data_IF_871367406188
#
_entry.id   IF_871367406188
#
_cell.length_a   1.000
_cell.length_b   1.000
_cell.length_c   1.000
_cell.angle_alpha   90.00
_cell.angle_beta   90.00
_cell.angle_gamma   90.00
#
_symmetry.space_group_name_H-M   'P 1'
#
loop_
_entity.id
_entity.type
_entity.pdbx_description
1 polymer ?
#
# COMPACT_ATOMS: atom_id res chain seq x y z
N UNK A 1 -17.71 3.64 -37.17
CA UNK A 1 -18.45 3.59 -35.67
C UNK A 1 -17.95 2.55 -34.83
N UNK A 2 -17.01 1.72 -35.47
CA UNK A 2 -16.15 0.79 -34.48
C UNK A 2 -14.88 1.43 -34.03
N UNK A 3 -14.56 2.89 -34.37
CA UNK A 3 -12.93 2.99 -33.88
C UNK A 3 -12.84 3.50 -32.87
N UNK A 4 -13.89 4.13 -32.16
CA UNK A 4 -14.01 4.91 -31.26
C UNK A 4 -14.59 4.09 -29.53
N UNK A 5 -14.79 2.84 -30.00
CA UNK A 5 -15.01 1.78 -28.93
C UNK A 5 -13.48 1.83 -28.05
N UNK A 6 -12.68 1.20 -28.92
CA UNK A 6 -11.43 0.59 -28.62
C UNK A 6 -10.76 1.86 -28.16
N UNK A 7 -10.93 3.45 -28.30
CA UNK A 7 -10.61 4.58 -27.64
C UNK A 7 -11.56 4.57 -26.22
N UNK A 8 -12.62 4.43 -26.40
CA UNK A 8 -13.29 4.53 -25.08
C UNK A 8 -12.70 3.53 -24.06
N UNK A 9 -12.11 2.05 -24.38
CA UNK A 9 -11.63 1.07 -23.43
C UNK A 9 -10.55 1.59 -22.70
N UNK A 10 -9.80 2.47 -23.48
CA UNK A 10 -8.34 3.19 -23.07
C UNK A 10 -8.35 4.15 -21.61
N UNK A 11 -10.12 4.92 -21.54
CA UNK A 11 -10.51 6.04 -21.10
C UNK A 11 -10.65 5.83 -19.72
N UNK A 12 -11.35 4.58 -19.17
CA UNK A 12 -11.70 3.90 -18.07
C UNK A 12 -10.87 3.44 -17.17
N UNK A 13 -10.25 4.43 -16.38
CA UNK A 13 -9.32 3.78 -15.50
C UNK A 13 -10.45 3.06 -14.61
N UNK A 14 -9.91 1.78 -13.91
CA UNK A 14 -10.89 0.71 -13.29
C UNK A 14 -10.23 1.73 -12.09
N UNK A 15 -11.09 1.64 -11.37
CA UNK A 15 -11.54 2.70 -10.20
C UNK A 15 -10.49 1.98 -8.96
N UNK A 16 -10.30 0.73 -8.97
CA UNK A 16 -9.51 0.09 -7.71
C UNK A 16 -7.99 0.64 -8.33
N UNK A 17 -7.72 0.86 -9.60
CA UNK A 17 -6.38 1.59 -10.11
C UNK A 17 -5.97 2.79 -9.81
N UNK A 18 -7.48 3.79 -10.04
CA UNK A 18 -7.62 5.24 -9.73
C UNK A 18 -7.17 5.28 -8.06
N UNK A 19 -7.62 4.32 -7.14
CA UNK A 19 -7.35 4.50 -6.12
C UNK A 19 -5.95 4.37 -5.46
N UNK A 20 -5.77 3.03 -6.14
CA UNK A 20 -4.32 2.88 -5.83
C UNK A 20 -3.34 3.81 -5.80
N UNK A 21 -3.24 4.93 -7.01
CA UNK A 21 -2.84 5.70 -7.45
C UNK A 21 -2.80 6.98 -6.29
N UNK A 22 -3.95 7.35 -6.05
CA UNK A 22 -4.74 7.81 -4.84
C UNK A 22 -4.07 7.89 -3.49
N UNK A 23 -3.68 6.75 -3.31
CA UNK A 23 -2.96 6.36 -2.34
C UNK A 23 -1.59 6.36 -2.44
N UNK A 24 -0.80 6.77 -3.45
CA UNK A 24 0.39 6.38 -3.84
C UNK A 24 0.74 8.02 -3.81
N UNK A 25 -0.29 9.59 -4.06
CA UNK A 25 0.22 10.02 -4.18
C UNK A 25 -0.15 11.05 -2.89
N UNK A 26 -1.11 10.41 -1.89
CA UNK A 26 -1.08 10.65 -0.45
C UNK A 26 0.03 10.59 0.34
N UNK A 27 0.70 9.16 0.38
CA UNK A 27 1.94 8.73 0.82
C UNK A 27 3.13 9.77 0.43
N UNK A 28 3.25 10.21 -0.80
CA UNK A 28 4.22 11.21 -1.28
C UNK A 28 3.60 11.95 -0.67
N UNK A 29 2.80 13.00 -0.26
CA UNK A 29 2.50 14.10 0.26
C UNK A 29 2.54 14.01 1.86
N UNK A 30 2.23 13.04 2.24
CA UNK A 30 2.01 12.86 3.96
C UNK A 30 2.98 11.92 5.08
N UNK A 31 3.69 11.61 4.36
CA UNK A 31 5.00 10.44 5.23
C UNK A 31 6.27 10.89 4.78
N UNK A 32 6.88 10.98 5.90
CA UNK A 32 8.55 11.31 6.16
C UNK A 32 9.36 10.66 4.55
N UNK A 33 10.09 11.47 3.79
CA UNK A 33 10.98 11.38 2.89
C UNK A 33 11.85 9.77 2.51
N UNK A 34 11.91 9.50 4.16
CA UNK A 34 12.13 8.44 4.75
C UNK A 34 11.66 6.97 4.64
N UNK A 35 10.78 7.04 4.74
CA UNK A 35 9.61 6.25 5.11
C UNK A 35 9.82 5.11 3.65
N UNK A 36 9.63 3.79 4.33
CA UNK A 36 9.61 2.54 3.54
C UNK A 36 7.87 1.90 3.88
N UNK A 37 7.44 1.99 2.29
CA UNK A 37 6.10 1.41 2.12
C UNK A 37 6.55 -0.60 1.83
N UNK A 38 5.55 -1.45 2.21
CA UNK A 38 5.19 -2.48 1.81
C UNK A 38 3.71 -2.45 0.82
N UNK A 39 4.04 -2.70 0.08
CA UNK A 39 2.66 -2.97 -0.72
C UNK A 39 2.83 -4.56 -2.42
N UNK A 40 1.92 -4.36 -2.09
CA UNK A 40 1.67 -5.71 -3.43
C UNK A 40 2.63 -5.38 -4.94
N UNK A 41 2.48 -3.75 -5.34
CA UNK A 41 2.83 -3.67 -6.69
C UNK A 41 3.84 -2.90 -6.30
N UNK A 42 4.72 -2.72 -6.14
CA UNK A 42 6.04 -1.81 -5.44
C UNK A 42 6.60 -0.63 -6.19
N UNK A 43 6.77 -1.00 -7.89
CA UNK A 43 7.00 -0.03 -8.62
C UNK A 43 6.23 1.00 -9.16
N UNK A 44 4.78 0.89 -9.30
CA UNK A 44 4.08 1.34 -9.44
C UNK A 44 3.73 2.39 -8.19
N UNK A 45 4.04 2.11 -7.08
CA UNK A 45 3.64 3.02 -5.93
C UNK A 45 5.20 3.43 -5.58
N UNK A 46 6.50 3.20 -6.13
CA UNK A 46 7.59 3.46 -6.23
C UNK A 46 7.32 4.98 -7.07
N UNK A 47 7.03 4.77 -8.34
CA UNK A 47 7.06 5.78 -9.03
C UNK A 47 5.92 6.97 -8.82
N UNK A 48 4.99 6.80 -8.35
CA UNK A 48 3.99 7.87 -7.79
C UNK A 48 3.88 8.64 -6.17
N UNK A 49 4.32 7.75 -5.88
CA UNK A 49 4.98 8.04 -4.28
C UNK A 49 6.02 8.74 -3.54
N UNK A 50 7.31 8.58 -4.83
CA UNK A 50 8.38 8.95 -4.50
C UNK A 50 9.17 8.51 -3.21
N UNK A 51 8.79 6.92 -2.54
CA UNK A 51 9.36 6.48 -1.25
C UNK A 51 9.88 5.12 -1.70
N UNK A 52 10.31 4.69 -0.80
CA UNK A 52 11.06 3.46 -1.15
C UNK A 52 9.89 2.38 -0.79
N UNK A 53 9.70 1.51 -1.16
CA UNK A 53 8.94 0.21 -1.32
C UNK A 53 9.62 -1.17 -1.29
N UNK A 54 9.12 -1.83 -0.78
CA UNK A 54 9.24 -3.14 -0.84
C UNK A 54 7.74 -4.18 -1.44
N UNK A 55 8.19 -5.69 -1.85
CA UNK A 55 7.35 -6.57 -2.14
C UNK A 55 6.37 -6.35 -0.76
N UNK A 56 5.05 -6.78 -1.15
CA UNK A 56 3.97 -7.71 0.01
C UNK A 56 4.51 -9.18 0.57
N UNK A 57 4.40 -9.42 1.63
CA UNK A 57 5.30 -10.85 2.46
C UNK A 57 3.24 -11.47 1.79
N UNK A 58 3.57 -12.53 1.61
CA UNK A 58 2.47 -13.72 1.22
C UNK A 58 3.18 -15.12 2.65
N UNK A 59 2.37 -14.07 3.91
CA UNK A 59 2.46 -15.08 4.39
C UNK A 59 2.11 -14.07 6.10
N UNK A 60 1.30 -15.24 6.49
CA UNK A 60 0.25 -14.98 7.71
C UNK A 60 1.42 -15.20 8.97
N UNK A 61 3.13 -15.43 8.74
CA UNK A 61 3.87 -15.57 10.61
C UNK A 61 3.56 -14.24 10.68
N UNK A 62 3.56 -13.73 11.51
CA UNK A 62 3.82 -12.46 12.04
C UNK A 62 5.67 -12.34 12.79
N UNK A 63 6.01 -13.34 12.71
CA UNK A 63 7.47 -13.42 12.89
C UNK A 63 8.48 -12.81 11.36
N UNK A 64 7.87 -13.52 10.31
CA UNK A 64 8.34 -12.85 9.38
C UNK A 64 8.03 -11.57 8.61
N UNK A 65 6.97 -11.04 9.31
CA UNK A 65 6.51 -9.67 9.32
C UNK A 65 7.39 -8.69 10.11
N UNK A 66 7.88 -9.17 11.05
CA UNK A 66 8.65 -8.39 11.91
C UNK A 66 10.15 -8.26 11.58
N UNK A 67 10.14 -9.89 11.29
CA UNK A 67 11.50 -9.79 10.87
C UNK A 67 11.86 -8.80 9.13
N UNK A 68 11.00 -8.99 8.73
CA UNK A 68 11.11 -7.93 6.79
C UNK A 68 10.82 -6.52 7.19
N UNK A 69 9.94 -6.23 8.28
CA UNK A 69 9.78 -4.59 8.86
C UNK A 69 11.29 -4.35 9.47
N UNK A 70 12.13 -4.86 10.15
CA UNK A 70 13.05 -4.98 10.99
C UNK A 70 14.36 -4.57 10.17
N UNK A 71 14.25 -5.66 9.08
CA UNK A 71 15.52 -5.90 7.48
C UNK A 71 15.31 -4.30 7.10
N UNK A 72 14.18 -4.19 7.03
CA UNK A 72 13.86 -3.45 5.26
C UNK A 72 13.31 -2.11 5.67
N UNK A 73 13.21 -1.87 7.22
CA UNK A 73 12.69 -0.56 7.47
C UNK A 73 11.44 -0.24 7.78
N UNK A 74 10.45 -0.94 7.14
CA UNK A 74 9.40 -0.76 7.31
C UNK A 74 8.21 -0.32 7.67
N UNK A 75 7.96 0.87 7.15
CA UNK A 75 7.07 2.11 7.86
C UNK A 75 5.64 2.17 7.91
N UNK A 76 5.36 1.77 6.50
CA UNK A 76 4.03 1.82 6.14
C UNK A 76 3.59 0.16 5.60
N UNK A 77 2.39 0.06 5.38
CA UNK A 77 1.55 -1.10 4.49
C UNK A 77 0.68 -0.68 3.82
N UNK A 78 0.25 -1.23 2.46
CA UNK A 78 -0.46 -0.56 1.80
C UNK A 78 -2.04 -1.95 1.76
N UNK A 79 -3.15 -1.94 1.95
CA UNK A 79 -3.86 -2.98 1.66
C UNK A 79 -4.57 -2.36 0.06
N UNK A 80 -4.50 -2.99 -0.88
CA UNK A 80 -4.94 -2.42 -2.36
C UNK A 80 -6.49 -3.02 -2.55
N UNK A 81 -7.63 -2.18 -2.84
CA UNK A 81 -8.57 -3.03 -3.55
C UNK A 81 -8.65 -3.30 -4.57
N UNK A 82 -7.86 -3.97 -5.65
CA UNK A 82 -8.18 -4.35 -6.98
C UNK A 82 -8.08 -5.69 -6.93
N UNK A 83 -8.70 -6.34 -5.82
CA UNK A 83 -9.00 -7.58 -5.83
C UNK A 83 -7.90 -9.04 -6.06
N UNK A 84 -6.82 -8.54 -6.10
CA UNK A 84 -5.51 -9.80 -6.22
C UNK A 84 -6.31 -10.87 -5.20
N UNK A 85 -6.42 -11.82 -4.77
CA UNK A 85 -6.48 -12.61 -3.99
C UNK A 85 -5.18 -12.36 -2.91
N UNK A 86 -3.96 -12.66 -3.38
CA UNK A 86 -2.81 -12.49 -2.41
C UNK A 86 -2.79 -11.29 -0.86
N UNK A 87 -3.28 -9.93 -1.72
CA UNK A 87 -3.75 -8.82 -1.11
C UNK A 87 -4.54 -9.36 0.24
N UNK A 88 -5.73 -9.72 -0.53
CA UNK A 88 -6.67 -10.07 0.70
C UNK A 88 -6.14 -11.28 1.62
N UNK A 89 -5.54 -12.41 1.12
CA UNK A 89 -5.09 -13.87 1.76
C UNK A 89 -3.85 -13.14 3.10
N UNK A 90 -3.35 -12.62 2.61
CA UNK A 90 -1.99 -11.92 3.18
C UNK A 90 -2.05 -10.37 4.19
N UNK A 91 -1.79 -9.50 3.45
CA UNK A 91 -1.85 -8.07 4.04
C UNK A 91 -3.02 -7.86 4.71
N UNK A 92 -4.47 -7.63 4.33
CA UNK A 92 -5.63 -7.63 4.72
C UNK A 92 -5.96 -8.59 5.82
N UNK A 93 -5.48 -10.17 5.85
CA UNK A 93 -5.72 -10.59 6.88
C UNK A 93 -4.80 -10.52 8.11
N UNK A 94 -3.70 -10.25 7.57
CA UNK A 94 -2.60 -9.64 8.79
C UNK A 94 -3.08 -8.72 9.79
N UNK A 95 -3.28 -7.17 8.66
CA UNK A 95 -3.30 -6.29 9.12
C UNK A 95 -4.81 -6.47 10.37
N UNK A 96 -5.90 -7.11 10.16
CA UNK A 96 -6.84 -7.93 10.34
C UNK A 96 -6.88 -8.20 11.86
N UNK A 97 -5.93 -8.87 12.06
CA UNK A 97 -5.74 -9.89 12.78
C UNK A 97 -4.40 -9.21 13.81
N UNK A 98 -3.66 -8.09 14.01
CA UNK A 98 -2.73 -7.85 14.66
C UNK A 98 -3.33 -6.06 14.51
N UNK A 99 -4.45 -5.75 14.68
CA UNK A 99 -4.68 -3.87 14.70
C UNK A 99 -3.93 -3.62 15.79
N UNK A 100 -3.25 -4.07 16.83
CA UNK A 100 -2.57 -3.32 17.86
C UNK A 100 -1.28 -3.29 17.18
N UNK A 101 -0.62 -3.51 16.29
CA UNK A 101 0.44 -2.90 15.18
C UNK A 101 0.32 -1.64 14.60
N UNK A 102 -1.05 -1.42 14.01
CA UNK A 102 -1.09 -0.91 12.89
C UNK A 102 -2.27 0.61 13.48
N UNK A 103 -1.47 1.86 12.89
CA UNK A 103 -2.37 3.01 12.66
C UNK A 103 -2.92 2.87 11.20
N UNK A 104 -4.26 3.05 11.03
CA UNK A 104 -5.11 3.86 10.00
C UNK A 104 -4.46 4.83 9.72
N UNK A 105 -3.76 5.45 8.51
CA UNK A 105 -4.14 7.10 8.28
C UNK A 105 -4.26 7.38 7.44
N UNK A 106 -4.97 6.79 6.15
CA UNK A 106 -5.57 6.38 4.88
C UNK A 106 -6.73 5.60 4.26
N UNK A 107 -7.58 6.30 4.15
CA UNK A 107 -8.24 5.44 3.67
C UNK A 107 -9.33 6.27 1.96
N UNK A 108 -8.98 5.65 0.64
CA UNK A 108 -9.47 6.22 -0.18
C UNK A 108 -11.26 5.96 -0.18
N UNK A 109 -12.37 6.31 -0.82
CA UNK A 109 -13.44 5.31 -1.37
C UNK A 109 -13.72 4.54 -2.17
N UNK A 110 -14.50 3.27 -2.01
CA UNK A 110 -14.86 2.24 -2.37
C UNK A 110 -14.63 2.00 -4.17
N UNK A 111 -13.75 1.19 -4.82
CA UNK A 111 -13.22 0.00 -3.36
C UNK A 111 -11.88 0.41 -3.28
N UNK A 112 -11.79 0.30 -1.85
CA UNK A 112 -11.16 1.06 -0.98
C UNK A 112 -8.99 0.61 -0.74
N UNK A 113 -8.01 1.61 -1.10
CA UNK A 113 -6.77 1.10 -0.80
C UNK A 113 -6.69 1.89 0.92
N UNK A 114 -6.42 1.24 1.26
CA UNK A 114 -5.62 1.36 2.82
C UNK A 114 -4.31 1.39 3.18
N UNK A 115 -3.97 2.65 4.12
CA UNK A 115 -2.57 2.36 3.95
C UNK A 115 -2.71 2.94 5.65
N UNK A 116 -1.92 1.99 6.24
CA UNK A 116 -1.35 1.84 7.92
C UNK A 116 -0.12 2.27 8.26
N UNK A 117 0.10 2.81 8.96
CA UNK A 117 1.27 2.93 9.93
C UNK A 117 1.41 1.95 10.48
N UNK A 118 2.87 1.57 11.23
CA UNK A 118 2.92 0.56 11.90
C UNK A 118 3.32 1.10 13.38
N UNK A 119 3.06 1.05 14.06
CA UNK A 119 3.31 1.50 15.34
C UNK A 119 4.56 0.79 16.09
N UNK A 120 5.47 2.11 16.63
CA UNK A 120 6.37 2.02 16.94
C UNK A 120 7.64 2.00 16.04
N UNK A 121 7.58 2.34 14.86
CA UNK A 121 8.04 2.29 13.45
C UNK A 121 9.04 3.54 13.37
N UNK A 122 9.96 3.68 13.14
CA UNK A 122 11.12 4.95 13.25
C UNK A 122 10.53 5.96 12.95
N UNK A 123 9.35 6.58 13.08
CA UNK A 123 8.90 7.68 12.66
C UNK A 123 9.31 8.77 13.73
N UNK A 124 10.53 9.73 13.91
CA UNK A 124 11.28 10.50 14.13
C UNK A 124 12.44 10.04 15.35
N UNK A 125 13.32 9.66 14.79
CA UNK A 125 14.60 10.79 15.44
C UNK A 125 15.37 11.00 14.72
N UNK A 126 14.95 12.74 13.88
CA UNK A 126 15.13 13.60 13.73
C UNK A 126 15.90 13.65 15.13
N UNK A 127 17.64 13.89 14.88
CA UNK A 127 18.53 14.43 16.08
C UNK A 127 18.43 16.23 15.73
#
# INVERSE_FOLDING_TARGET
MARDAVLDLRRRQDPAVARYLEAARWIGAHTPPGAVVMARKPDLLHLHAGRLVTDLRFTLDPAAWEAARARDGITHVVVDGMGFAGTKAYAQAFVEAHPALFDPVFETAPPATRVYAWRGGAAGRAR
#
